data_IF_538519531748
#
_entry.id   IF_538519531748
#
_cell.length_a   1.000
_cell.length_b   1.000
_cell.length_c   1.000
_cell.angle_alpha   90.00
_cell.angle_beta   90.00
_cell.angle_gamma   90.00
#
_symmetry.space_group_name_H-M   'P 1'
#
loop_
_entity.id
_entity.type
_entity.pdbx_description
1 polymer ?
#
# COMPACT_ATOMS: atom_id res chain seq x y z
N UNK A 1 -1.65 -4.37 -56.79
CA UNK A 1 -1.95 -5.40 -55.54
C UNK A 1 -1.07 -6.29 -55.64
N UNK A 2 0.47 -6.60 -54.93
CA UNK A 2 1.11 -8.02 -55.22
C UNK A 2 0.35 -9.08 -54.62
N UNK A 3 0.33 -10.08 -55.12
CA UNK A 3 -0.22 -11.39 -54.57
C UNK A 3 1.05 -12.42 -53.12
N UNK A 4 0.25 -12.09 -52.89
CA UNK A 4 1.09 -13.20 -51.65
C UNK A 4 1.21 -14.28 -52.42
N UNK A 5 2.51 -15.28 -52.25
CA UNK A 5 2.50 -16.60 -52.43
C UNK A 5 2.54 -17.40 -51.73
N UNK A 6 1.36 -18.12 -51.48
CA UNK A 6 1.36 -19.32 -49.81
C UNK A 6 2.23 -20.43 -50.37
N UNK A 7 3.10 -20.73 -51.65
CA UNK A 7 3.51 -21.57 -51.51
C UNK A 7 5.22 -22.02 -50.93
N UNK A 8 5.49 -21.20 -50.56
CA UNK A 8 7.05 -21.01 -49.68
C UNK A 8 7.47 -21.11 -48.22
N UNK A 9 6.30 -21.69 -47.95
CA UNK A 9 6.43 -21.25 -45.89
C UNK A 9 7.50 -22.35 -45.38
N UNK A 10 8.15 -23.17 -46.64
CA UNK A 10 9.43 -23.83 -45.92
C UNK A 10 10.74 -23.47 -46.25
N UNK A 11 10.18 -22.57 -47.20
CA UNK A 11 11.89 -21.82 -47.97
C UNK A 11 12.63 -21.01 -47.12
N UNK A 12 13.49 -21.17 -45.76
CA UNK A 12 14.53 -20.75 -44.76
C UNK A 12 14.73 -19.18 -45.79
N UNK A 13 14.91 -18.18 -45.90
CA UNK A 13 15.72 -17.29 -45.90
C UNK A 13 17.30 -17.24 -45.34
N UNK A 14 17.96 -17.54 -46.29
CA UNK A 14 19.50 -18.00 -45.33
C UNK A 14 19.81 -16.93 -45.00
N UNK A 15 19.52 -15.40 -45.09
CA UNK A 15 19.86 -14.50 -44.84
C UNK A 15 19.45 -14.18 -43.23
N UNK A 16 18.19 -14.92 -42.41
CA UNK A 16 17.15 -15.51 -41.27
C UNK A 16 17.84 -15.93 -40.49
N UNK A 17 18.33 -15.12 -39.19
CA UNK A 17 19.32 -15.45 -38.04
C UNK A 17 18.68 -16.72 -37.56
N UNK A 18 19.31 -17.89 -36.94
CA UNK A 18 18.59 -19.17 -36.92
C UNK A 18 17.82 -18.46 -35.40
N UNK A 19 16.73 -19.39 -34.86
CA UNK A 19 15.98 -19.06 -33.71
C UNK A 19 16.94 -19.10 -32.12
N UNK A 20 17.95 -19.99 -32.12
CA UNK A 20 19.26 -20.22 -31.81
C UNK A 20 19.79 -18.69 -31.62
N UNK A 21 20.51 -18.01 -32.98
CA UNK A 21 21.10 -16.75 -32.58
C UNK A 21 20.25 -16.02 -31.90
N UNK A 22 19.16 -15.92 -32.61
CA UNK A 22 18.24 -14.74 -31.92
C UNK A 22 17.98 -15.04 -30.37
N UNK A 23 17.44 -16.04 -29.95
CA UNK A 23 18.22 -16.35 -28.66
C UNK A 23 19.49 -15.73 -27.63
N UNK A 24 20.29 -16.14 -28.59
CA UNK A 24 21.48 -15.69 -27.87
C UNK A 24 21.71 -14.02 -27.58
N UNK A 25 21.05 -13.64 -28.92
CA UNK A 25 21.01 -11.98 -29.00
C UNK A 25 20.21 -11.71 -28.03
N UNK A 26 19.14 -11.75 -27.62
CA UNK A 26 17.75 -11.62 -26.75
C UNK A 26 18.53 -11.81 -25.69
N UNK A 27 19.74 -13.16 -24.86
CA UNK A 27 19.75 -13.02 -23.53
C UNK A 27 21.23 -11.93 -23.41
N UNK A 28 21.97 -11.87 -24.45
CA UNK A 28 23.04 -10.92 -24.72
C UNK A 28 22.55 -9.31 -24.54
N UNK A 29 21.03 -8.86 -24.93
CA UNK A 29 20.60 -7.73 -24.88
C UNK A 29 20.13 -7.77 -23.11
N UNK A 30 19.49 -8.69 -22.55
CA UNK A 30 19.09 -8.73 -21.27
C UNK A 30 20.27 -8.84 -20.52
N UNK A 31 21.27 -9.26 -20.71
CA UNK A 31 22.59 -9.24 -19.62
C UNK A 31 22.89 -7.60 -19.65
N UNK A 32 22.76 -6.92 -20.94
CA UNK A 32 23.33 -5.37 -21.03
C UNK A 32 22.32 -4.69 -20.27
N UNK A 33 20.89 -4.83 -20.28
CA UNK A 33 19.85 -4.34 -19.72
C UNK A 33 20.39 -4.49 -18.18
N UNK A 34 20.39 -5.46 -17.31
CA UNK A 34 20.57 -5.78 -16.41
C UNK A 34 22.21 -4.90 -15.29
N UNK A 35 23.13 -4.90 -16.38
CA UNK A 35 24.13 -4.38 -16.21
C UNK A 35 24.10 -2.70 -15.81
N UNK A 36 23.67 -2.84 -14.41
CA UNK A 36 23.79 -1.71 -13.83
C UNK A 36 24.81 -0.36 -13.99
N UNK A 37 24.84 0.40 -14.49
CA UNK A 37 25.70 1.62 -14.88
C UNK A 37 26.07 1.60 -13.52
N UNK A 38 27.60 1.96 -13.64
CA UNK A 38 28.53 2.22 -12.19
C UNK A 38 28.43 3.40 -11.90
N UNK A 39 27.38 3.53 -10.31
CA UNK A 39 26.99 4.98 -10.26
C UNK A 39 28.63 5.73 -9.68
N UNK A 40 28.95 6.76 -10.05
CA UNK A 40 29.93 7.70 -9.60
C UNK A 40 29.86 7.35 -7.63
N UNK A 41 30.67 7.00 -7.12
CA UNK A 41 30.80 7.17 -5.83
C UNK A 41 30.19 8.57 -5.43
N UNK A 42 28.83 8.45 -4.85
CA UNK A 42 28.52 9.32 -4.27
C UNK A 42 29.28 9.85 -2.36
N UNK A 43 29.98 10.81 -2.57
CA UNK A 43 30.51 11.52 -1.42
C UNK A 43 29.84 11.16 -0.08
N UNK A 44 30.14 9.78 0.79
CA UNK A 44 29.58 9.64 2.20
C UNK A 44 28.98 10.40 2.66
N UNK A 45 26.98 10.70 2.52
CA UNK A 45 26.63 11.66 3.10
C UNK A 45 26.14 11.05 4.00
N UNK A 46 26.49 12.10 5.53
CA UNK A 46 25.42 11.52 6.11
C UNK A 46 24.05 10.79 6.10
N UNK A 47 23.90 9.34 6.88
CA UNK A 47 22.98 8.66 6.49
C UNK A 47 21.71 9.50 6.83
N UNK A 48 21.10 10.17 6.07
CA UNK A 48 19.71 10.72 6.17
C UNK A 48 19.05 9.82 6.13
N UNK A 49 18.15 9.23 7.34
CA UNK A 49 17.11 8.27 7.18
C UNK A 49 15.91 8.63 6.35
N UNK A 50 15.63 7.86 5.47
CA UNK A 50 14.55 7.77 4.59
C UNK A 50 13.18 8.78 5.41
N UNK A 51 12.85 10.10 5.04
CA UNK A 51 11.78 10.57 5.93
C UNK A 51 10.64 9.48 5.78
N UNK A 52 10.24 8.75 5.04
CA UNK A 52 8.99 7.64 5.45
C UNK A 52 9.21 6.50 6.44
N UNK A 53 10.47 5.94 6.40
CA UNK A 53 10.82 5.55 7.07
C UNK A 53 10.92 5.61 9.12
N UNK A 54 11.50 6.88 8.89
CA UNK A 54 11.35 7.84 10.00
C UNK A 54 10.24 7.97 10.52
N UNK A 55 8.60 8.25 9.53
CA UNK A 55 7.47 8.38 10.31
C UNK A 55 6.79 7.15 10.70
N UNK A 56 7.76 5.83 10.50
CA UNK A 56 6.75 4.24 10.68
C UNK A 56 5.87 4.34 11.97
N UNK A 57 7.42 4.74 12.73
CA UNK A 57 6.68 4.71 14.56
C UNK A 57 5.38 5.34 14.64
N UNK A 58 5.91 6.52 14.22
CA UNK A 58 4.10 7.32 14.43
C UNK A 58 3.16 6.53 13.67
N UNK A 59 3.31 6.14 12.50
CA UNK A 59 2.17 5.49 12.02
C UNK A 59 1.70 3.94 12.66
N UNK A 60 2.54 3.38 13.05
CA UNK A 60 2.78 1.97 13.69
C UNK A 60 1.62 2.49 15.30
N UNK A 61 2.06 3.60 15.42
CA UNK A 61 1.47 3.93 16.84
C UNK A 61 0.17 4.34 17.10
N UNK A 62 -0.34 5.58 15.99
CA UNK A 62 -1.26 5.38 15.88
C UNK A 62 -2.40 4.61 15.26
N UNK A 63 -2.03 3.90 14.12
CA UNK A 63 -2.90 2.91 13.82
C UNK A 63 -3.19 1.80 15.25
N UNK A 64 -2.34 1.61 15.82
CA UNK A 64 -2.42 0.49 17.36
C UNK A 64 -3.59 1.63 18.31
N UNK A 65 -3.31 2.30 18.08
CA UNK A 65 -4.60 3.46 18.33
C UNK A 65 -5.84 3.05 17.97
N UNK A 66 -5.81 2.67 16.70
CA UNK A 66 -7.34 3.27 16.13
C UNK A 66 -7.82 1.59 16.26
N UNK A 67 -6.56 0.65 16.66
CA UNK A 67 -7.64 -0.83 16.94
C UNK A 67 -7.91 -1.52 18.06
N UNK A 68 -7.22 -0.43 19.19
CA UNK A 68 -7.84 -0.26 20.53
C UNK A 68 -9.13 0.13 20.56
N UNK A 69 -9.39 1.70 19.83
CA UNK A 69 -10.63 2.67 19.54
C UNK A 69 -11.23 1.97 19.35
N UNK A 70 -11.04 0.73 18.21
CA UNK A 70 -12.35 0.33 17.10
C UNK A 70 -13.65 -0.14 17.71
N UNK A 71 -13.53 -0.84 18.71
CA UNK A 71 -14.74 -0.84 19.19
C UNK A 71 -15.92 0.04 20.24
N UNK A 72 -15.48 1.42 20.48
CA UNK A 72 -15.74 2.20 20.79
C UNK A 72 -16.61 2.79 19.72
N UNK A 73 -16.41 2.88 17.66
CA UNK A 73 -16.93 3.13 17.20
C UNK A 73 -18.56 2.36 16.51
N UNK A 74 -18.79 1.78 17.59
CA UNK A 74 -20.01 0.45 17.37
C UNK A 74 -20.88 1.17 18.53
N UNK A 75 -20.73 2.10 19.00
CA UNK A 75 -21.64 2.92 20.14
C UNK A 75 -22.40 3.58 19.33
N UNK A 76 -23.30 5.10 20.22
CA UNK A 76 -24.18 5.19 19.53
C UNK A 76 -23.64 6.46 18.46
N UNK A 77 -23.88 6.94 17.90
CA UNK A 77 -23.42 7.84 16.73
C UNK A 77 -23.40 9.27 17.48
N UNK A 78 -22.21 10.33 17.43
CA UNK A 78 -22.04 11.10 18.32
C UNK A 78 -21.86 11.12 19.90
N UNK A 79 -21.79 9.93 20.13
CA UNK A 79 -21.53 9.71 21.60
C UNK A 79 -19.88 10.36 22.10
N UNK A 80 -19.86 10.42 23.13
CA UNK A 80 -18.15 11.05 23.78
C UNK A 80 -17.30 9.86 23.15
N UNK A 81 -17.55 8.22 23.34
CA UNK A 81 -17.20 6.99 22.81
C UNK A 81 -16.55 7.43 21.35
N UNK A 82 -17.87 7.49 19.73
CA UNK A 82 -17.92 7.98 18.61
C UNK A 82 -16.77 8.67 18.46
N UNK A 83 -17.14 10.22 19.12
CA UNK A 83 -16.16 10.84 19.17
C UNK A 83 -14.57 11.18 19.37
N UNK A 84 -14.23 10.24 20.37
CA UNK A 84 -12.60 9.52 20.67
C UNK A 84 -12.24 8.81 19.51
N UNK A 85 -13.17 7.97 19.24
CA UNK A 85 -12.69 6.83 18.19
C UNK A 85 -12.62 7.48 16.91
N UNK A 86 -13.52 8.67 16.33
CA UNK A 86 -13.54 9.49 15.37
C UNK A 86 -11.89 10.39 15.34
N UNK A 87 -11.68 10.76 16.36
CA UNK A 87 -10.37 11.71 16.54
C UNK A 87 -8.94 10.91 16.31
N UNK A 88 -9.37 9.58 16.88
CA UNK A 88 -8.05 8.52 16.96
C UNK A 88 -8.08 7.91 15.13
N UNK A 89 -9.26 7.96 14.72
CA UNK A 89 -8.99 7.17 13.33
C UNK A 89 -8.85 8.72 12.63
N UNK A 90 -9.08 9.86 12.71
CA UNK A 90 -8.55 10.86 11.84
C UNK A 90 -7.27 11.35 12.32
N UNK A 91 -6.72 11.11 13.56
CA UNK A 91 -5.19 10.98 13.69
C UNK A 91 -4.24 10.20 13.00
N UNK A 92 -4.70 8.98 12.61
CA UNK A 92 -3.78 8.23 11.95
C UNK A 92 -4.04 8.32 10.74
N UNK A 93 -4.88 8.79 10.19
CA UNK A 93 -5.39 9.48 8.51
C UNK A 93 -4.14 10.33 8.05
N UNK A 94 -4.30 11.68 9.56
CA UNK A 94 -3.60 12.69 9.34
C UNK A 94 -1.57 12.17 8.96
N UNK A 95 -1.35 11.23 9.63
CA UNK A 95 -0.23 10.52 10.06
C UNK A 95 0.14 10.12 8.67
N UNK A 96 -0.44 8.87 8.18
CA UNK A 96 -0.64 8.25 6.67
C UNK A 96 -0.92 9.24 5.37
N UNK A 97 -1.36 10.18 5.82
CA UNK A 97 -1.41 11.70 4.50
C UNK A 97 -0.26 12.19 4.59
N UNK A 98 0.76 12.43 6.20
CA UNK A 98 1.62 13.48 5.59
C UNK A 98 3.11 12.14 4.81
N UNK A 99 2.60 10.75 5.24
CA UNK A 99 3.75 10.06 4.31
C UNK A 99 3.40 9.98 3.06
N UNK A 100 2.25 9.81 2.66
CA UNK A 100 1.60 10.10 1.17
C UNK A 100 2.69 11.29 0.62
N UNK A 101 2.23 12.45 1.11
CA UNK A 101 2.70 14.13 0.76
C UNK A 101 4.39 14.12 0.65
N UNK A 102 4.74 13.43 0.73
CA UNK A 102 6.63 12.66 0.87
C UNK A 102 7.00 13.16 -0.39
N UNK A 103 7.60 13.53 -0.93
CA UNK A 103 8.69 13.15 -1.77
C UNK A 103 8.52 11.65 -2.31
N UNK A 104 8.86 10.93 -3.53
CA UNK A 104 8.60 9.68 -4.02
C UNK A 104 9.89 8.76 -3.09
N UNK A 105 9.74 7.81 -2.73
CA UNK A 105 10.54 6.94 -1.50
C UNK A 105 11.58 6.41 -2.98
N UNK A 106 12.77 6.35 -1.91
CA UNK A 106 14.36 6.40 -3.09
C UNK A 106 14.88 5.23 -2.86
N UNK A 107 14.56 4.42 -1.56
CA UNK A 107 14.50 2.98 -0.85
C UNK A 107 13.69 2.37 -0.77
N UNK A 108 13.76 0.51 -0.61
CA UNK A 108 12.88 -0.13 -0.53
C UNK A 108 12.46 -0.33 0.61
N UNK A 109 13.10 0.09 1.60
CA UNK A 109 12.32 0.51 3.01
C UNK A 109 11.23 1.24 2.76
N UNK A 110 11.45 2.94 2.41
CA UNK A 110 10.45 3.79 1.97
C UNK A 110 9.40 3.72 1.36
N UNK A 111 9.77 2.76 0.39
CA UNK A 111 8.24 2.05 -0.85
C UNK A 111 7.57 1.04 0.63
N UNK A 112 8.06 0.53 1.28
CA UNK A 112 7.42 -0.24 2.13
C UNK A 112 6.67 0.65 2.76
N UNK A 113 7.00 1.63 3.75
CA UNK A 113 6.62 2.96 4.40
C UNK A 113 5.43 3.75 3.54
N UNK A 114 5.60 3.70 2.90
CA UNK A 114 4.78 4.66 1.69
C UNK A 114 3.55 3.49 1.44
N UNK A 115 3.62 2.09 1.69
CA UNK A 115 2.46 0.79 1.22
C UNK A 115 2.08 1.12 2.39
N UNK A 116 2.59 0.90 3.30
CA UNK A 116 1.93 1.19 4.94
C UNK A 116 0.61 2.08 5.04
N UNK A 117 1.45 3.68 4.31
CA UNK A 117 0.44 4.39 4.62
C UNK A 117 -1.03 4.89 3.86
N UNK A 118 -0.40 4.20 2.58
CA UNK A 118 -1.93 3.78 1.54
C UNK A 118 -2.52 2.89 2.11
N UNK A 119 -2.07 1.54 2.78
CA UNK A 119 -3.16 0.72 3.40
C UNK A 119 -3.94 1.10 4.45
N UNK A 120 -3.42 2.02 5.18
CA UNK A 120 -4.25 2.72 6.28
C UNK A 120 -5.23 3.67 5.66
N UNK A 121 -5.27 4.46 4.60
CA UNK A 121 -6.20 5.36 3.16
C UNK A 121 -6.87 4.64 3.25
N UNK A 122 -6.73 3.32 2.35
CA UNK A 122 -7.43 2.51 2.07
C UNK A 122 -8.21 1.00 2.34
N UNK A 123 -7.79 1.14 3.91
CA UNK A 123 -8.65 0.49 4.82
C UNK A 123 -10.13 1.33 5.41
N UNK A 124 -11.04 0.40 5.10
CA UNK A 124 -12.63 1.03 5.52
C UNK A 124 -12.99 2.16 4.14
N UNK A 125 -11.95 2.81 3.55
CA UNK A 125 -12.49 3.58 2.33
C UNK A 125 -12.71 3.07 0.94
N UNK A 126 -12.39 1.93 0.94
CA UNK A 126 -12.47 0.85 -0.46
C UNK A 126 -13.96 0.08 -0.25
N UNK A 127 -14.63 0.82 -0.51
CA UNK A 127 -16.24 0.35 -0.22
C UNK A 127 -16.25 -1.26 -0.24
N UNK A 128 -17.16 -2.01 0.77
CA UNK A 128 -17.69 -2.61 0.92
C UNK A 128 -17.89 -3.34 -0.96
N UNK A 129 -17.92 -5.03 -1.08
CA UNK A 129 -18.70 -5.85 -1.73
C UNK A 129 -20.13 -5.82 -1.45
N UNK A 130 -21.12 -5.49 -2.66
CA UNK A 130 -22.24 -5.64 -2.28
C UNK A 130 -22.94 -6.73 -2.96
N UNK A 131 -21.54 -7.38 -3.52
CA UNK A 131 -22.30 -8.86 -3.64
C UNK A 131 -23.38 -8.97 -5.07
N UNK A 132 -23.49 -7.89 -5.34
CA UNK A 132 -24.67 -8.04 -6.21
C UNK A 132 -24.20 -8.14 -8.04
N UNK A 133 -22.85 -9.32 -8.02
CA UNK A 133 -22.13 -9.17 -9.15
C UNK A 133 -21.14 -7.82 -10.26
N UNK A 134 -21.52 -6.62 -9.18
CA UNK A 134 -21.21 -5.43 -10.34
C UNK A 134 -19.97 -4.77 -9.71
N UNK A 135 -19.65 -5.42 -8.27
CA UNK A 135 -18.80 -4.62 -7.83
C UNK A 135 -17.22 -4.95 -8.95
N UNK A 136 -16.69 -5.88 -9.61
CA UNK A 136 -16.02 -5.51 -10.75
C UNK A 136 -15.86 -4.49 -11.13
N UNK A 137 -17.45 -3.67 -11.66
CA UNK A 137 -17.59 -2.17 -12.62
C UNK A 137 -17.63 -1.30 -11.45
N UNK A 138 -18.11 -1.53 -10.18
CA UNK A 138 -18.17 -0.15 -9.11
C UNK A 138 -17.01 0.66 -9.13
N UNK A 139 -15.87 -0.51 -8.40
CA UNK A 139 -14.43 -0.04 -7.41
C UNK A 139 -13.13 -0.31 -8.43
N UNK A 140 -13.10 0.02 -9.66
CA UNK A 140 -11.98 -0.76 -10.77
C UNK A 140 -10.56 0.21 -9.94
N UNK A 141 -10.82 1.81 -9.85
CA UNK A 141 -9.70 2.02 -9.19
C UNK A 141 -8.73 1.98 -8.40
N UNK A 142 -10.15 1.75 -7.00
CA UNK A 142 -9.80 1.06 -5.53
C UNK A 142 -9.29 -0.58 -6.03
N UNK A 143 -9.10 -1.47 -6.67
CA UNK A 143 -8.88 -2.88 -6.81
C UNK A 143 -7.30 -2.40 -7.60
N UNK A 144 -7.17 -1.16 -8.77
CA UNK A 144 -6.27 -0.95 -9.00
C UNK A 144 -4.88 -0.63 -7.76
N UNK A 145 -5.84 -0.03 -7.08
CA UNK A 145 -5.07 0.87 -5.79
C UNK A 145 -4.15 -0.47 -4.69
N UNK A 146 -5.25 -1.31 -4.46
CA UNK A 146 -5.27 -2.69 -3.51
C UNK A 146 -4.06 -3.63 -4.23
N UNK A 147 -4.34 -3.66 -5.68
CA UNK A 147 -3.36 -4.09 -6.40
C UNK A 147 -1.82 -3.67 -6.04
N UNK A 148 -1.69 -2.34 -6.25
CA UNK A 148 -0.43 -1.86 -6.44
C UNK A 148 -0.09 -1.75 -4.80
N UNK A 149 -0.44 -1.51 -3.83
CA UNK A 149 -0.42 -2.17 -2.40
C UNK A 149 0.05 -2.93 -2.07
N UNK A 150 -0.24 -3.99 -2.62
CA UNK A 150 0.27 -5.36 -2.51
C UNK A 150 1.31 -5.97 -3.16
N UNK A 151 1.59 -5.19 -3.93
CA UNK A 151 3.17 -5.48 -4.84
C UNK A 151 4.17 -4.64 -4.67
N UNK A 152 3.83 -3.21 -3.38
CA UNK A 152 4.75 -1.99 -2.94
C UNK A 152 5.21 -2.95 -1.64
N UNK A 153 4.08 -4.12 -1.06
CA UNK A 153 4.58 -4.62 0.24
C UNK A 153 5.32 -5.90 -0.28
N UNK A 154 5.12 -6.61 -1.58
CA UNK A 154 5.70 -7.57 -1.30
C UNK A 154 7.35 -7.51 -2.10
N UNK A 155 7.07 -6.61 -2.90
CA UNK A 155 8.76 -5.98 -3.24
C UNK A 155 9.28 -5.42 -2.21
N UNK A 156 9.23 -4.72 -1.01
CA UNK A 156 9.53 -3.98 0.15
C UNK A 156 9.62 -5.20 1.03
N UNK A 157 8.83 -6.26 1.39
CA UNK A 157 9.09 -7.19 1.73
C UNK A 157 8.51 -6.64 3.24
N UNK A 158 8.02 -5.35 3.34
CA UNK A 158 7.04 -5.36 4.68
C UNK A 158 5.83 -5.95 4.90
N UNK A 159 5.94 -6.01 6.16
CA UNK A 159 4.65 -6.81 6.88
C UNK A 159 3.57 -5.69 7.07
N UNK A 160 2.19 -6.21 6.57
CA UNK A 160 1.08 -5.43 7.21
C UNK A 160 1.24 -5.00 8.94
N UNK A 161 0.68 -3.71 9.07
CA UNK A 161 0.65 -3.82 10.28
C UNK A 161 -0.81 -4.44 11.19
N UNK A 162 0.24 -4.89 12.55
CA UNK A 162 -0.32 -5.47 13.77
C UNK A 162 -2.27 -5.08 13.80
N UNK A 163 -2.78 -5.77 13.50
CA UNK A 163 -4.22 -5.67 13.89
C UNK A 163 -5.47 -5.09 12.68
N UNK A 164 -4.25 -5.11 10.93
CA UNK A 164 -4.78 -4.24 9.86
C UNK A 164 -5.94 -5.79 9.11
N UNK A 165 -7.17 -5.74 9.02
CA UNK A 165 -8.06 -6.54 8.49
C UNK A 165 -8.23 -6.90 7.03
N UNK A 166 -7.04 -5.84 6.18
CA UNK A 166 -6.97 -6.31 4.84
C UNK A 166 -7.90 -5.19 4.04
N UNK A 167 -8.44 -5.32 2.93
CA UNK A 167 -8.94 -4.50 2.02
C UNK A 167 -10.48 -5.16 1.91
N UNK A 168 -11.67 -4.33 2.24
CA UNK A 168 -12.95 -4.75 1.98
C UNK A 168 -13.08 -5.71 1.07
N UNK A 169 -12.58 -5.62 -0.36
CA UNK A 169 -12.68 -6.39 -1.45
C UNK A 169 -11.43 -7.58 -1.62
N UNK A 170 -10.83 -7.86 -0.94
CA UNK A 170 -10.19 -8.90 -1.13
C UNK A 170 -10.35 -9.99 0.16
N UNK A 171 -9.57 -11.21 -0.14
CA UNK A 171 -10.15 -12.59 0.04
C UNK A 171 -10.43 -13.30 1.69
N UNK A 172 -10.10 -12.08 2.33
CA UNK A 172 -10.07 -12.20 3.83
C UNK A 172 -11.02 -11.06 4.20
N UNK A 173 -11.64 -10.47 4.02
CA UNK A 173 -12.17 -9.47 4.20
C UNK A 173 -13.07 -9.18 5.67
N UNK A 174 -13.80 -10.48 5.59
CA UNK A 174 -15.21 -10.49 6.20
C UNK A 174 -14.79 -11.44 7.96
N UNK A 175 -13.71 -12.17 7.94
CA UNK A 175 -13.19 -12.72 8.76
C UNK A 175 -12.52 -11.83 9.53
N UNK A 176 -11.47 -10.98 9.00
CA UNK A 176 -10.80 -9.35 9.81
C UNK A 176 -11.93 -8.91 10.82
N UNK A 177 -12.86 -8.22 9.90
CA UNK A 177 -13.86 -7.16 10.37
C UNK A 177 -14.72 -7.96 11.15
N UNK A 178 -14.92 -9.59 11.29
CA UNK A 178 -16.21 -9.83 12.43
C UNK A 178 -14.79 -10.40 13.50
N UNK A 179 -13.79 -10.40 13.50
CA UNK A 179 -13.07 -10.44 14.58
C UNK A 179 -12.68 -9.21 15.26
N UNK A 180 -12.55 -8.03 14.16
CA UNK A 180 -12.56 -6.49 14.95
C UNK A 180 -13.76 -6.51 15.73
N UNK A 181 -14.76 -6.56 15.15
CA UNK A 181 -16.25 -6.42 15.41
C UNK A 181 -16.68 -7.37 16.98
N UNK A 182 -16.36 -8.40 16.94
CA UNK A 182 -16.45 -9.33 18.33
C UNK A 182 -15.63 -8.75 19.68
N UNK A 183 -14.73 -7.59 19.29
CA UNK A 183 -14.80 -6.72 20.98
C UNK A 183 -15.58 -5.57 20.82
N UNK A 184 -16.82 -5.65 20.56
CA UNK A 184 -17.52 -4.45 20.67
C UNK A 184 -17.89 -3.48 22.43
N UNK A 185 -17.82 -2.28 22.21
CA UNK A 185 -18.05 -2.04 23.53
C UNK A 185 -16.46 -2.38 24.76
N UNK A 186 -15.45 -3.03 24.31
CA UNK A 186 -14.33 -3.21 25.23
C UNK A 186 -12.99 -2.57 24.58
N UNK A 187 -13.28 -1.13 23.91
CA UNK A 187 -12.45 -0.54 23.43
C UNK A 187 -11.74 0.30 24.42
N UNK A 188 -10.38 1.14 24.38
CA UNK A 188 -10.03 2.10 24.73
C UNK A 188 -9.45 2.95 23.55
N UNK A 189 -9.25 4.43 24.35
CA UNK A 189 -8.75 5.32 23.45
C UNK A 189 -8.06 6.26 24.23
N UNK A 190 -6.59 6.89 23.68
CA UNK A 190 -5.74 7.79 23.94
C UNK A 190 -6.48 8.99 25.06
N UNK A 191 -6.38 9.20 26.24
CA UNK A 191 -6.57 10.49 27.03
C UNK A 191 -7.05 11.75 26.77
N UNK A 192 -5.93 11.71 25.26
CA UNK A 192 -6.68 13.24 24.30
C UNK A 192 -7.56 12.93 23.97
N UNK A 193 -7.63 11.58 22.67
CA UNK A 193 -8.94 11.61 22.44
C UNK A 193 -10.34 11.41 23.28
N UNK A 194 -10.38 10.78 24.48
CA UNK A 194 -11.15 11.13 25.37
C UNK A 194 -11.74 12.51 25.51
N UNK A 195 -10.91 13.39 26.12
CA UNK A 195 -10.93 14.91 26.40
C UNK A 195 -11.21 15.89 24.97
N UNK A 196 -11.85 15.02 23.88
CA UNK A 196 -12.23 15.79 22.24
C UNK A 196 -11.01 16.04 21.89
N UNK A 197 -9.82 16.19 22.21
CA UNK A 197 -8.57 16.36 21.04
C UNK A 197 -8.65 15.86 19.91
N UNK A 198 -7.80 16.38 18.85
CA UNK A 198 -7.45 16.18 17.47
C UNK A 198 -6.30 15.02 17.64
N UNK A 199 -5.42 15.21 18.02
CA UNK A 199 -4.30 14.52 17.97
C UNK A 199 -3.90 14.39 19.43
N UNK A 200 -2.34 14.19 19.99
CA UNK A 200 -1.59 14.37 21.44
C UNK A 200 -1.05 16.19 21.25
N UNK A 201 -1.23 16.53 22.50
CA UNK A 201 -0.24 17.98 22.08
C UNK A 201 0.91 18.08 21.71
N UNK A 202 1.46 17.14 21.99
CA UNK A 202 3.20 16.73 21.72
C UNK A 202 3.83 16.77 20.24
N UNK A 203 2.60 16.74 19.56
CA UNK A 203 3.18 16.91 18.16
C UNK A 203 3.07 18.66 17.79
N UNK A 204 3.96 18.92 18.00
CA UNK A 204 4.40 20.41 17.04
C UNK A 204 4.69 19.83 15.99
N UNK A 205 3.95 21.29 15.10
CA UNK A 205 3.81 20.36 13.52
C UNK A 205 5.20 20.57 13.01
N UNK A 206 6.04 19.82 12.34
CA UNK A 206 7.41 19.81 11.88
C UNK A 206 7.11 20.13 10.01
#
# INVERSE_FOLDING_TARGET
>A
MPSLNLRNVLRRDPSRPSLKERAAALKAAAGRAIRRPEMPAVPAANQQVDPHVAMLPALRQAFAWTRDAHPLGACDPFSPEDCAFTAVLHHCWGVANAIVALPPPATGAGLGALALALSVNAEEAIGRPQDDGMDDQRYPEERRLVAAIRAMMAVSGVEPLPGWVGFEVGPDSDAGWEAVNARAGKGTAPAWALAGKSGPDDMQEV
#
